data_IF_863390005334
#
_entry.id   IF_863390005334
#
_cell.length_a   1.000
_cell.length_b   1.000
_cell.length_c   1.000
_cell.angle_alpha   90.00
_cell.angle_beta   90.00
_cell.angle_gamma   90.00
#
_symmetry.space_group_name_H-M   'P 1'
#
loop_
_entity.id
_entity.type
_entity.pdbx_description
1 polymer ?
#
# COMPACT_ATOMS: atom_id res chain seq x y z
N UNK A 1 45.92 -24.23 -15.37
CA UNK A 1 45.00 -23.07 -15.26
C UNK A 1 43.49 -24.08 -15.54
N UNK A 2 42.60 -24.30 -13.82
CA UNK A 2 40.90 -24.65 -13.68
C UNK A 2 40.02 -23.40 -13.53
N UNK A 3 39.46 -22.60 -14.09
CA UNK A 3 38.84 -21.61 -13.42
C UNK A 3 37.75 -22.77 -12.49
N UNK A 4 37.83 -22.08 -11.02
CA UNK A 4 36.55 -22.14 -10.28
C UNK A 4 35.40 -21.77 -10.47
N UNK A 5 34.60 -22.87 -11.08
CA UNK A 5 33.07 -22.59 -11.15
C UNK A 5 32.62 -22.31 -9.45
N UNK A 6 31.64 -21.48 -9.97
CA UNK A 6 30.32 -21.19 -8.75
C UNK A 6 30.00 -22.16 -8.53
N UNK A 7 30.12 -23.19 -7.81
CA UNK A 7 29.37 -24.12 -7.32
C UNK A 7 29.24 -23.42 -6.13
N UNK A 8 27.58 -23.16 -5.97
CA UNK A 8 26.76 -22.80 -5.20
C UNK A 8 25.40 -22.19 -5.50
N UNK A 9 24.63 -23.66 -6.25
CA UNK A 9 23.14 -23.24 -6.54
C UNK A 9 22.63 -22.92 -5.58
N UNK A 10 22.01 -22.00 -4.61
CA UNK A 10 21.08 -21.44 -3.82
C UNK A 10 20.08 -22.10 -4.44
N UNK A 11 19.11 -22.99 -3.42
CA UNK A 11 18.19 -23.45 -3.78
C UNK A 11 17.38 -22.49 -3.34
N UNK A 12 16.84 -21.15 -3.76
CA UNK A 12 15.21 -20.86 -3.15
C UNK A 12 14.35 -21.86 -3.30
N UNK A 13 14.10 -21.90 -2.07
CA UNK A 13 12.72 -22.68 -1.80
C UNK A 13 11.73 -22.12 -2.23
N UNK A 14 11.30 -22.33 -3.42
CA UNK A 14 10.18 -21.86 -4.02
C UNK A 14 8.62 -22.66 -3.63
N UNK A 15 8.34 -23.60 -2.45
CA UNK A 15 7.20 -23.86 -2.07
C UNK A 15 6.57 -22.64 -1.14
N UNK A 16 6.29 -21.49 -1.46
CA UNK A 16 6.26 -20.65 -0.86
C UNK A 16 5.24 -20.66 -2.28
N UNK A 17 3.57 -20.39 -2.12
CA UNK A 17 3.29 -19.58 -3.10
C UNK A 17 3.40 -17.99 -3.60
N UNK A 18 3.60 -18.41 -4.37
CA UNK A 18 4.15 -17.05 -5.33
C UNK A 18 2.93 -15.73 -5.36
N UNK A 19 2.67 -15.01 -4.01
CA UNK A 19 2.12 -14.01 -3.55
C UNK A 19 2.99 -12.86 -3.99
N UNK A 20 1.82 -12.55 -5.17
CA UNK A 20 2.16 -11.09 -6.24
C UNK A 20 2.31 -10.08 -4.95
N UNK A 21 3.47 -9.01 -4.84
CA UNK A 21 3.71 -8.13 -3.93
C UNK A 21 2.57 -7.10 -4.06
N UNK A 22 2.05 -6.36 -3.22
CA UNK A 22 1.19 -5.43 -3.05
C UNK A 22 1.56 -4.10 -2.92
N UNK A 23 0.80 -2.82 -3.34
CA UNK A 23 1.10 -1.43 -2.96
C UNK A 23 1.33 -1.05 -1.58
N UNK A 24 2.26 -0.84 -1.48
CA UNK A 24 2.48 -0.52 0.04
C UNK A 24 2.84 -1.70 1.02
N UNK A 25 3.40 -2.60 0.52
CA UNK A 25 4.39 -4.04 1.37
C UNK A 25 5.77 -3.67 0.90
N UNK A 26 6.03 -3.24 2.68
CA UNK A 26 7.69 -4.01 2.98
C UNK A 26 7.96 -5.01 2.92
N UNK A 27 9.08 -4.88 2.40
CA UNK A 27 9.60 -6.74 2.23
C UNK A 27 10.86 -5.74 3.12
N UNK A 28 11.52 -7.06 4.26
CA UNK A 28 12.02 -7.14 5.79
C UNK A 28 13.31 -8.19 4.98
N UNK A 29 14.78 -8.04 4.54
CA UNK A 29 15.32 -9.04 4.24
C UNK A 29 16.38 -9.36 5.37
N UNK A 30 15.85 -10.60 6.26
CA UNK A 30 17.09 -10.66 7.64
C UNK A 30 18.06 -11.94 7.10
N UNK A 31 19.15 -11.65 7.25
CA UNK A 31 20.33 -12.49 7.12
C UNK A 31 20.07 -13.99 8.49
N UNK A 32 19.75 -15.08 8.23
CA UNK A 32 19.71 -16.02 9.56
C UNK A 32 21.38 -16.19 9.92
N UNK A 33 21.70 -17.13 8.90
CA UNK A 33 22.75 -17.56 8.76
C UNK A 33 23.63 -17.65 7.54
N UNK A 34 25.12 -18.03 6.82
CA UNK A 34 25.65 -18.09 5.86
C UNK A 34 25.09 -18.37 4.34
N UNK A 35 24.25 -19.05 4.18
CA UNK A 35 23.43 -19.48 3.42
C UNK A 35 21.66 -19.38 3.56
N UNK A 36 21.44 -19.06 4.54
CA UNK A 36 19.92 -18.56 4.59
C UNK A 36 19.41 -17.78 5.39
N UNK A 37 18.57 -16.95 4.38
CA UNK A 37 17.85 -15.60 4.38
C UNK A 37 16.24 -15.98 5.02
N UNK A 38 15.95 -14.85 5.91
CA UNK A 38 14.10 -14.90 6.20
C UNK A 38 13.99 -14.05 5.16
N UNK A 39 13.02 -13.96 4.47
CA UNK A 39 11.89 -12.59 4.23
C UNK A 39 11.09 -12.64 5.04
N UNK A 40 10.33 -11.27 5.33
CA UNK A 40 9.31 -10.66 6.23
C UNK A 40 8.25 -9.56 4.72
N UNK A 41 7.07 -10.18 4.88
CA UNK A 41 6.26 -9.20 4.27
C UNK A 41 5.62 -8.69 5.08
N UNK A 42 5.30 -7.33 5.53
CA UNK A 42 4.23 -6.76 6.34
C UNK A 42 3.94 -5.44 5.60
N UNK A 43 2.56 -4.86 5.62
CA UNK A 43 2.11 -3.34 5.50
C UNK A 43 3.05 -2.72 6.06
N UNK A 44 3.34 -1.70 5.00
CA UNK A 44 4.02 -0.36 5.53
C UNK A 44 3.01 0.38 6.42
N UNK A 45 3.86 1.36 7.62
CA UNK A 45 3.28 2.11 8.39
C UNK A 45 2.61 3.27 7.68
N UNK A 46 1.16 3.44 7.70
CA UNK A 46 0.37 4.77 6.61
C UNK A 46 1.18 5.83 6.81
N UNK A 47 1.74 6.42 7.31
CA UNK A 47 2.13 7.71 7.30
C UNK A 47 3.67 7.40 6.77
N UNK A 48 4.29 6.39 6.25
CA UNK A 48 5.49 6.05 5.43
C UNK A 48 4.62 6.24 3.97
N UNK A 49 3.54 5.81 3.37
CA UNK A 49 2.98 5.79 2.32
C UNK A 49 3.31 7.45 1.24
N UNK A 50 2.97 8.17 2.20
CA UNK A 50 2.67 9.29 2.15
C UNK A 50 3.88 9.97 1.75
N UNK A 51 4.74 10.26 2.85
CA UNK A 51 5.98 10.05 2.87
C UNK A 51 7.10 9.92 1.73
N UNK A 52 6.86 8.86 0.92
CA UNK A 52 7.36 8.14 -0.34
C UNK A 52 6.28 8.44 -1.39
N UNK A 53 5.31 9.00 -1.00
CA UNK A 53 4.49 9.62 -2.55
C UNK A 53 3.61 8.67 -3.20
N UNK A 54 3.43 7.51 -2.23
CA UNK A 54 2.60 6.33 -2.88
C UNK A 54 1.50 6.69 -2.63
N UNK A 55 0.40 6.87 -3.98
CA UNK A 55 -1.15 7.21 -3.80
C UNK A 55 -1.60 6.17 -3.02
N UNK A 56 -2.20 6.18 -2.39
CA UNK A 56 -3.38 5.15 -1.43
C UNK A 56 -4.75 4.65 -2.62
N UNK A 57 -4.76 3.53 -2.65
CA UNK A 57 -6.18 3.20 -3.17
C UNK A 57 -7.09 3.20 -2.62
N UNK A 58 -8.02 4.11 -3.22
CA UNK A 58 -9.48 4.64 -2.18
C UNK A 58 -10.23 3.24 -1.82
N UNK A 59 -10.55 2.37 -2.81
CA UNK A 59 -10.90 1.12 -2.75
C UNK A 59 -10.23 -0.10 -1.45
N UNK A 60 -8.99 0.31 -1.16
CA UNK A 60 -8.41 -0.93 -0.21
C UNK A 60 -8.14 -0.26 0.75
N UNK A 61 -7.62 1.63 1.06
CA UNK A 61 -7.07 2.03 2.31
C UNK A 61 -8.01 1.73 3.56
N UNK A 62 -7.21 1.53 4.36
CA UNK A 62 -7.76 1.37 5.76
C UNK A 62 -8.07 2.67 6.83
N UNK A 63 -8.69 2.75 7.36
CA UNK A 63 -9.21 4.20 8.23
C UNK A 63 -8.15 4.32 8.57
N UNK A 64 -6.86 3.81 9.22
CA UNK A 64 -5.73 5.04 9.51
C UNK A 64 -5.29 5.16 8.30
N UNK A 65 -5.00 4.04 6.99
CA UNK A 65 -3.99 5.36 6.36
C UNK A 65 -5.07 6.31 5.30
N UNK A 66 -6.61 5.93 5.05
CA UNK A 66 -7.26 8.01 4.56
C UNK A 66 -6.93 8.96 6.44
N UNK A 67 -6.78 8.61 7.12
CA UNK A 67 -6.15 9.71 8.38
C UNK A 67 -4.89 9.97 7.99
N UNK A 68 -4.03 9.29 7.50
CA UNK A 68 -3.18 9.95 7.24
C UNK A 68 -2.65 10.99 6.39
N UNK A 69 -3.67 10.88 5.35
CA UNK A 69 -3.30 11.71 4.35
C UNK A 69 -4.08 13.51 5.09
N UNK A 70 -3.40 14.48 4.36
CA UNK A 70 -3.44 15.81 4.47
C UNK A 70 -4.87 16.35 4.21
N UNK A 71 -5.56 17.11 5.00
CA UNK A 71 -6.91 17.59 5.28
C UNK A 71 -8.07 16.32 5.78
N UNK A 72 -7.86 15.15 5.49
CA UNK A 72 -8.61 14.06 5.90
C UNK A 72 -8.27 13.74 7.21
N UNK A 73 -9.30 14.27 8.09
CA UNK A 73 -9.84 13.81 9.45
C UNK A 73 -10.34 12.57 10.21
N UNK A 74 -10.59 11.76 11.07
CA UNK A 74 -11.00 10.59 11.31
C UNK A 74 -12.67 10.38 10.83
N UNK A 75 -13.53 11.79 11.36
CA UNK A 75 -14.86 11.76 10.58
C UNK A 75 -14.92 11.73 8.65
N UNK A 76 -13.97 12.49 8.00
CA UNK A 76 -14.13 12.14 6.77
C UNK A 76 -13.42 10.82 6.60
N UNK A 77 -13.16 10.42 7.17
CA UNK A 77 -12.32 9.02 6.28
C UNK A 77 -12.98 7.68 6.69
N UNK A 78 -14.47 8.01 7.87
CA UNK A 78 -15.52 7.22 7.95
C UNK A 78 -16.10 7.51 6.58
N UNK A 79 -16.32 8.72 6.50
CA UNK A 79 -17.35 9.39 5.08
C UNK A 79 -16.95 8.22 4.23
N UNK A 80 -15.68 8.15 3.88
CA UNK A 80 -15.30 7.74 2.80
C UNK A 80 -15.46 6.32 2.51
N UNK A 81 -15.04 5.81 3.45
CA UNK A 81 -15.57 4.14 3.96
C UNK A 81 -16.66 3.87 3.77
N UNK A 82 -18.12 4.58 4.71
CA UNK A 82 -19.18 4.59 4.35
C UNK A 82 -19.79 4.57 2.95
N UNK A 83 -19.11 5.63 2.05
CA UNK A 83 -19.54 5.81 0.93
C UNK A 83 -19.32 4.74 -0.48
N UNK A 84 -17.95 4.21 0.39
CA UNK A 84 -17.36 2.92 -0.58
C UNK A 84 -18.08 1.61 -0.73
N UNK A 85 -18.42 1.56 0.95
CA UNK A 85 -19.28 0.20 0.96
C UNK A 85 -20.81 0.44 0.76
N UNK A 86 -21.23 1.21 0.40
CA UNK A 86 -22.56 1.60 -0.25
C UNK A 86 -22.51 2.06 -1.54
N UNK A 87 -21.72 2.15 -2.59
CA UNK A 87 -21.65 2.32 -3.41
C UNK A 87 -20.99 1.47 -4.69
N UNK A 88 -20.48 0.37 -3.96
CA UNK A 88 -19.47 -0.91 -4.12
C UNK A 88 -18.16 -0.51 -4.49
N UNK A 89 -17.58 0.31 -3.76
CA UNK A 89 -16.35 1.26 -4.22
C UNK A 89 -16.29 2.34 -4.78
N UNK A 90 -15.44 2.94 -5.68
CA UNK A 90 -15.03 3.89 -6.45
C UNK A 90 -14.81 4.07 -7.66
N UNK A 91 -15.58 4.06 -8.58
CA UNK A 91 -14.78 3.84 -10.07
C UNK A 91 -13.52 4.99 -10.68
N UNK A 92 -13.42 5.97 -9.96
CA UNK A 92 -12.68 7.34 -10.31
C UNK A 92 -12.37 7.97 -8.85
N UNK A 93 -11.52 8.52 -8.65
CA UNK A 93 -11.27 9.61 -7.56
C UNK A 93 -11.78 10.27 -7.30
N UNK A 94 -12.72 11.15 -8.59
CA UNK A 94 -13.59 12.45 -8.72
C UNK A 94 -14.63 12.03 -7.51
N UNK A 95 -15.30 10.70 -7.70
CA UNK A 95 -16.49 10.30 -6.84
C UNK A 95 -16.42 10.77 -5.28
N UNK A 96 -14.79 11.24 -4.95
CA UNK A 96 -14.92 11.56 -3.59
C UNK A 96 -15.38 13.13 -3.36
N UNK A 97 -15.89 14.06 -4.25
CA UNK A 97 -16.89 15.25 -4.15
C UNK A 97 -17.77 14.66 -3.85
N UNK A 98 -18.69 13.55 -3.77
CA UNK A 98 -19.84 13.19 -3.59
C UNK A 98 -19.75 12.60 -2.15
N UNK A 99 -18.60 12.60 -1.40
CA UNK A 99 -18.18 12.37 -0.22
C UNK A 99 -18.19 13.41 0.83
N UNK A 100 -19.55 13.42 2.20
CA UNK A 100 -19.65 14.82 3.04
C UNK A 100 -18.48 14.62 3.84
N UNK A 101 -18.40 15.82 3.51
CA UNK A 101 -17.01 16.86 4.11
C UNK A 101 -15.55 16.57 2.90
N UNK A 102 -16.04 16.30 2.14
CA UNK A 102 -14.78 16.84 0.88
C UNK A 102 -15.74 17.56 -0.50
N UNK A 103 -15.86 18.68 -0.19
CA UNK A 103 -15.88 19.78 -0.92
C UNK A 103 -14.63 20.19 -2.22
N UNK A 104 -15.38 20.66 -3.37
CA UNK A 104 -14.15 20.85 -4.15
C UNK A 104 -12.92 21.17 -3.51
N UNK A 105 -13.02 22.00 -2.78
CA UNK A 105 -11.13 22.99 -2.21
C UNK A 105 -10.40 22.04 -1.67
N UNK A 106 -10.90 20.66 -0.87
CA UNK A 106 -10.70 19.70 0.00
C UNK A 106 -10.10 18.32 -1.28
N UNK A 107 -10.86 18.27 -2.21
CA UNK A 107 -10.54 17.32 -3.64
C UNK A 107 -9.39 17.85 -4.12
N UNK A 108 -9.23 18.97 -4.64
CA UNK A 108 -7.92 19.50 -5.38
C UNK A 108 -6.86 18.92 -4.23
N UNK A 109 -6.61 19.08 -3.21
CA UNK A 109 -5.51 19.41 -2.14
C UNK A 109 -5.45 17.98 -1.80
N UNK A 110 -6.42 17.00 -1.60
CA UNK A 110 -6.10 15.54 -1.42
C UNK A 110 -6.32 14.27 -2.36
N UNK A 111 -6.23 15.14 -4.05
CA UNK A 111 -6.61 13.76 -5.12
C UNK A 111 -5.05 13.31 -5.08
N UNK A 112 -4.31 14.23 -5.07
CA UNK A 112 -2.80 13.78 -5.65
C UNK A 112 -2.10 12.56 -4.34
N UNK A 113 -2.73 12.09 -3.50
CA UNK A 113 -2.54 10.95 -2.44
C UNK A 113 -3.13 9.92 -2.73
N UNK A 114 -4.15 9.56 -3.45
CA UNK A 114 -5.12 8.41 -3.85
C UNK A 114 -5.47 8.29 -5.20
N UNK A 115 -5.94 6.93 -5.69
CA UNK A 115 -5.69 6.12 -6.18
C UNK A 115 -7.04 5.36 -6.57
N UNK A 116 -7.55 4.93 -7.90
CA UNK A 116 -8.43 3.48 -7.91
C UNK A 116 -7.81 2.61 -8.53
N UNK A 117 -7.08 1.15 -7.82
CA UNK A 117 -6.16 0.38 -8.34
C UNK A 117 -5.20 0.74 -9.34
#
# INVERSE_FOLDING_TARGET
KRAGGLRHSLSIDTSFQSAGLKRGEKVTVQRISRNMGRVLIERMEPQKLIIFSIPLDINTATRQELIAVPEIGPKTALNIIEYRDKNNGFSAVEELKDVKGIGKVKYEKIKGYLSTG
#
